data_IF_823909756183
#
_entry.id   IF_823909756183
#
_cell.length_a   1.000
_cell.length_b   1.000
_cell.length_c   1.000
_cell.angle_alpha   90.00
_cell.angle_beta   90.00
_cell.angle_gamma   90.00
#
_symmetry.space_group_name_H-M   'P 1'
#
loop_
_entity.id
_entity.type
_entity.pdbx_description
1 polymer ?
#
# COMPACT_ATOMS: atom_id res chain seq x y z
N UNK A 1 -45.10 -3.05 -38.46
CA UNK A 1 -45.38 -2.16 -37.60
C UNK A 1 -44.87 -0.96 -37.14
N UNK A 2 -44.66 0.24 -37.62
CA UNK A 2 -43.31 1.22 -37.49
C UNK A 2 -43.90 2.36 -36.08
N UNK A 3 -43.35 1.75 -35.30
CA UNK A 3 -42.84 2.24 -34.10
C UNK A 3 -42.36 4.37 -34.46
N UNK A 4 -43.16 4.98 -34.47
CA UNK A 4 -42.70 6.66 -34.48
C UNK A 4 -41.75 7.40 -33.96
N UNK A 5 -40.47 7.52 -34.28
CA UNK A 5 -39.61 7.99 -33.91
C UNK A 5 -39.61 9.03 -32.58
N UNK A 6 -40.60 9.90 -32.91
CA UNK A 6 -41.10 10.95 -31.93
C UNK A 6 -41.61 10.17 -30.87
N UNK A 7 -42.41 8.90 -30.51
CA UNK A 7 -43.01 8.37 -29.38
C UNK A 7 -41.49 7.98 -28.22
N UNK A 8 -40.38 7.55 -28.98
CA UNK A 8 -39.05 7.38 -28.73
C UNK A 8 -38.42 8.25 -27.57
N UNK A 9 -38.21 9.72 -29.07
CA UNK A 9 -37.62 10.71 -28.06
C UNK A 9 -38.53 11.65 -27.08
N UNK A 10 -40.22 11.21 -27.15
CA UNK A 10 -40.58 12.06 -26.13
C UNK A 10 -40.78 11.16 -24.38
N UNK A 11 -40.78 9.51 -24.53
CA UNK A 11 -40.32 8.87 -23.73
C UNK A 11 -38.81 9.03 -23.38
N UNK A 12 -38.29 9.54 -24.10
CA UNK A 12 -37.14 9.73 -23.16
C UNK A 12 -36.74 10.88 -22.74
N UNK A 13 -37.14 11.98 -23.00
CA UNK A 13 -37.37 13.31 -22.63
C UNK A 13 -38.57 13.28 -20.94
N UNK A 14 -39.06 12.75 -21.00
CA UNK A 14 -40.18 12.39 -20.02
C UNK A 14 -39.04 11.81 -19.17
N UNK A 15 -38.55 10.68 -19.15
CA UNK A 15 -37.35 10.17 -18.60
C UNK A 15 -36.39 10.96 -17.64
N UNK A 16 -35.71 11.54 -18.91
CA UNK A 16 -34.47 12.55 -18.41
C UNK A 16 -35.37 14.09 -17.27
N UNK A 17 -36.57 14.32 -17.59
CA UNK A 17 -37.20 14.73 -16.41
C UNK A 17 -37.19 14.47 -15.13
N UNK A 18 -38.21 13.21 -14.99
CA UNK A 18 -37.73 12.61 -13.96
C UNK A 18 -36.75 12.33 -12.91
N UNK A 19 -35.48 12.09 -14.13
CA UNK A 19 -34.51 12.04 -13.01
C UNK A 19 -34.00 13.40 -12.63
N UNK A 20 -34.03 14.24 -13.48
CA UNK A 20 -33.93 15.75 -12.75
C UNK A 20 -34.76 16.17 -11.78
N UNK A 21 -36.00 15.94 -11.53
CA UNK A 21 -37.16 16.39 -10.71
C UNK A 21 -36.56 15.04 -9.15
N UNK A 22 -35.83 14.26 -9.58
CA UNK A 22 -35.05 13.33 -8.29
C UNK A 22 -33.87 13.97 -7.84
N UNK A 23 -33.13 14.71 -8.74
CA UNK A 23 -31.84 15.07 -8.42
C UNK A 23 -32.24 16.72 -7.73
N UNK A 24 -33.08 17.44 -8.27
CA UNK A 24 -33.62 18.63 -7.38
C UNK A 24 -34.11 18.08 -5.75
N UNK A 25 -34.94 17.22 -5.55
CA UNK A 25 -35.52 17.01 -4.60
C UNK A 25 -34.53 16.22 -3.80
N UNK A 26 -33.22 15.82 -4.20
CA UNK A 26 -32.13 15.52 -3.32
C UNK A 26 -31.58 16.75 -2.89
N UNK A 27 -31.31 17.64 -3.36
CA UNK A 27 -30.20 18.96 -3.29
C UNK A 27 -31.20 19.95 -2.53
N UNK A 28 -32.66 19.74 -2.27
CA UNK A 28 -32.98 20.67 -1.69
C UNK A 28 -33.58 20.26 0.04
N UNK A 29 -33.01 18.80 0.40
CA UNK A 29 -32.85 18.73 1.33
C UNK A 29 -32.21 18.91 2.71
N UNK A 30 -31.72 19.82 2.15
CA UNK A 30 -30.06 20.84 3.19
C UNK A 30 -30.32 22.05 3.21
N UNK A 31 -31.19 22.68 3.05
CA UNK A 31 -31.29 24.05 3.10
C UNK A 31 -32.73 24.53 4.72
N UNK A 32 -32.31 24.84 5.62
CA UNK A 32 -33.01 25.37 6.76
C UNK A 32 -33.53 26.69 6.77
N UNK A 33 -34.61 27.17 7.30
CA UNK A 33 -35.56 28.14 6.85
C UNK A 33 -34.70 29.33 7.73
N UNK A 34 -34.97 30.73 7.59
CA UNK A 34 -34.58 32.14 7.77
C UNK A 34 -35.55 32.79 8.15
N UNK A 35 -35.16 33.39 9.89
CA UNK A 35 -35.79 34.76 9.82
C UNK A 35 -34.24 35.58 10.61
N UNK A 36 -35.09 36.72 11.73
CA UNK A 36 -34.31 37.48 10.81
C UNK A 36 -32.96 38.59 11.63
N UNK A 37 -32.83 39.60 11.33
CA UNK A 37 -31.89 40.69 11.97
C UNK A 37 -32.73 41.61 12.89
N UNK A 38 -32.10 42.63 13.62
CA UNK A 38 -31.87 43.59 13.42
C UNK A 38 -30.32 44.31 14.25
N UNK A 39 -30.33 45.22 14.33
CA UNK A 39 -28.83 45.79 14.57
C UNK A 39 -28.36 46.24 15.77
N UNK A 40 -27.19 46.88 16.05
CA UNK A 40 -26.20 47.13 16.69
C UNK A 40 -26.62 48.43 17.82
N UNK A 41 -26.34 49.23 18.76
CA UNK A 41 -24.70 49.35 18.66
C UNK A 41 -24.25 49.47 20.71
N UNK A 42 -22.65 49.50 20.93
CA UNK A 42 -22.56 50.70 21.46
C UNK A 42 -21.90 50.08 23.56
N UNK A 43 -20.58 50.85 23.66
CA UNK A 43 -20.16 51.24 24.78
C UNK A 43 -19.76 50.64 26.18
N UNK A 44 -19.08 50.53 27.20
CA UNK A 44 -17.90 49.47 27.87
C UNK A 44 -17.92 50.78 29.46
N UNK A 45 -17.44 49.88 30.42
CA UNK A 45 -16.82 48.98 30.53
C UNK A 45 -17.54 48.41 32.36
N UNK A 46 -16.74 48.26 33.83
CA UNK A 46 -16.77 47.30 34.20
C UNK A 46 -17.48 47.74 35.84
N UNK A 47 -16.99 46.85 37.01
CA UNK A 47 -15.96 46.05 37.11
C UNK A 47 -16.72 44.70 38.20
N UNK A 48 -15.04 43.81 38.32
CA UNK A 48 -15.23 42.85 39.67
C UNK A 48 -16.12 42.05 40.10
N UNK A 49 -15.19 40.16 39.88
CA UNK A 49 -14.99 39.74 41.19
C UNK A 49 -15.19 38.14 40.87
N UNK A 50 -13.63 37.22 41.58
CA UNK A 50 -13.57 35.58 41.46
C UNK A 50 -14.19 34.97 42.52
N UNK A 51 -14.00 33.57 42.92
CA UNK A 51 -13.81 32.83 41.64
C UNK A 51 -14.84 31.80 41.63
N UNK A 52 -14.91 30.63 40.73
CA UNK A 52 -15.38 29.29 40.59
C UNK A 52 -14.51 28.50 40.02
N UNK A 53 -14.83 26.96 40.39
CA UNK A 53 -14.60 25.93 39.68
C UNK A 53 -15.26 25.07 38.93
N UNK A 54 -14.87 24.81 37.61
CA UNK A 54 -15.14 23.36 36.66
C UNK A 54 -14.51 23.29 35.51
N UNK A 55 -13.95 22.21 34.89
CA UNK A 55 -13.57 21.89 33.85
C UNK A 55 -14.48 21.32 32.73
N UNK A 56 -15.29 21.35 31.65
CA UNK A 56 -15.33 21.00 30.41
C UNK A 56 -14.48 20.52 29.65
N UNK A 57 -14.78 19.79 29.49
CA UNK A 57 -14.13 18.52 27.90
C UNK A 57 -13.67 19.45 26.78
N UNK A 58 -12.46 19.09 26.19
CA UNK A 58 -11.53 20.01 25.45
C UNK A 58 -12.11 19.25 23.70
N UNK A 59 -13.29 20.06 23.22
CA UNK A 59 -13.48 19.81 21.94
C UNK A 59 -12.94 21.35 20.84
N UNK A 60 -12.11 20.88 19.94
CA UNK A 60 -11.27 22.08 19.41
C UNK A 60 -12.44 22.83 19.01
N UNK A 61 -11.96 24.32 19.01
CA UNK A 61 -12.93 25.67 18.61
C UNK A 61 -12.99 25.64 17.10
N UNK A 62 -13.60 25.47 16.50
CA UNK A 62 -13.91 25.51 14.47
C UNK A 62 -12.70 26.83 14.04
N UNK A 63 -13.04 28.30 15.27
CA UNK A 63 -11.90 29.09 14.92
C UNK A 63 -10.49 28.91 14.67
N UNK A 64 -9.73 27.96 16.07
CA UNK A 64 -8.37 27.19 15.78
C UNK A 64 -8.35 25.98 14.72
N UNK A 65 -9.37 25.26 14.51
CA UNK A 65 -9.42 24.91 13.26
C UNK A 65 -8.93 25.23 11.80
N UNK A 66 -9.72 26.41 11.39
CA UNK A 66 -9.38 27.81 10.90
C UNK A 66 -7.62 28.04 10.60
N UNK A 67 -8.04 28.70 11.75
CA UNK A 67 -6.42 29.14 12.45
C UNK A 67 -4.89 28.94 11.81
N UNK A 68 -5.42 27.09 12.52
CA UNK A 68 -4.47 26.39 12.03
C UNK A 68 -4.59 25.60 10.50
N UNK A 69 -5.22 25.64 9.69
CA UNK A 69 -5.69 25.28 8.44
C UNK A 69 -4.92 26.67 7.35
N UNK A 70 -5.30 27.95 8.12
CA UNK A 70 -4.22 29.14 7.45
C UNK A 70 -2.66 29.12 7.72
N UNK A 71 -2.49 28.39 8.49
CA UNK A 71 -1.01 28.32 9.17
C UNK A 71 -0.35 27.15 8.12
N UNK A 72 -0.96 26.14 7.96
CA UNK A 72 -0.71 25.73 6.98
C UNK A 72 -0.50 25.46 5.62
N UNK A 73 -1.17 26.12 5.08
CA UNK A 73 -1.77 26.86 4.05
C UNK A 73 -0.38 27.89 3.53
N UNK A 74 0.09 28.66 4.45
CA UNK A 74 0.89 29.79 4.56
C UNK A 74 2.12 28.84 4.77
N UNK A 75 2.64 28.25 5.08
CA UNK A 75 3.71 27.44 5.49
C UNK A 75 4.06 26.32 4.44
N UNK A 76 3.09 26.20 3.71
CA UNK A 76 3.06 25.49 2.37
C UNK A 76 3.62 26.63 1.36
N UNK A 77 2.92 27.60 1.03
CA UNK A 77 3.18 28.77 0.32
C UNK A 77 4.68 29.32 0.72
N UNK A 78 5.19 29.35 1.88
CA UNK A 78 6.89 29.48 2.32
C UNK A 78 7.66 28.81 1.58
N UNK A 79 7.71 27.59 1.38
CA UNK A 79 8.16 26.51 0.57
C UNK A 79 9.36 26.08 1.28
N UNK A 80 9.20 25.86 2.41
CA UNK A 80 9.11 25.16 3.64
C UNK A 80 9.82 23.84 3.83
N UNK A 81 10.48 23.37 2.99
CA UNK A 81 10.96 21.51 2.85
C UNK A 81 12.43 21.51 2.59
N UNK A 82 13.12 21.41 3.23
CA UNK A 82 14.57 21.11 3.08
C UNK A 82 14.56 19.46 3.33
N UNK A 83 14.87 18.33 2.26
CA UNK A 83 14.58 17.06 2.13
C UNK A 83 16.04 16.95 2.48
N UNK A 84 16.51 16.14 3.97
CA UNK A 84 17.75 15.41 4.34
C UNK A 84 17.81 14.61 4.12
N UNK A 85 18.58 14.41 2.76
CA UNK A 85 19.14 13.00 2.17
C UNK A 85 19.83 12.17 2.46
N UNK A 86 19.73 11.15 2.92
CA UNK A 86 20.11 10.02 3.36
C UNK A 86 19.67 8.37 3.24
N UNK A 87 19.82 8.07 1.86
CA UNK A 87 19.85 6.86 1.23
C UNK A 87 21.32 5.86 1.73
N UNK A 88 20.57 4.94 2.34
CA UNK A 88 22.23 3.83 2.46
C UNK A 88 21.80 3.17 1.00
N UNK A 89 23.44 2.98 0.18
CA UNK A 89 23.14 1.97 -1.17
C UNK A 89 22.97 1.07 -0.97
N UNK A 90 22.86 -0.36 -1.63
CA UNK A 90 22.58 -1.46 -2.00
C UNK A 90 23.73 -2.16 -1.36
N UNK A 91 23.82 -3.36 -0.92
CA UNK A 91 24.45 -4.24 -0.75
C UNK A 91 25.50 -4.72 -1.66
N UNK A 92 27.04 -4.88 -1.82
CA UNK A 92 27.72 -5.59 -2.89
C UNK A 92 27.59 -6.83 -3.22
N UNK A 93 27.06 -7.30 -4.65
CA UNK A 93 26.76 -8.38 -5.02
C UNK A 93 28.25 -9.05 -4.77
N UNK A 94 27.61 -10.60 -4.00
CA UNK A 94 28.89 -11.08 -3.86
C UNK A 94 29.43 -12.27 -5.24
N UNK A 95 30.96 -12.26 -5.50
CA UNK A 95 31.83 -12.88 -6.65
C UNK A 95 32.58 -14.06 -6.03
N UNK A 96 32.80 -15.36 -6.36
CA UNK A 96 33.81 -15.84 -6.04
C UNK A 96 34.81 -15.95 -6.85
N UNK A 97 36.10 -16.47 -6.30
CA UNK A 97 37.55 -16.37 -6.88
C UNK A 97 37.70 -16.39 -8.54
N UNK A 98 36.72 -16.83 -8.97
CA UNK A 98 36.87 -16.65 -10.43
C UNK A 98 36.20 -15.72 -11.21
N UNK A 99 35.67 -14.24 -10.29
CA UNK A 99 34.58 -13.44 -10.77
C UNK A 99 33.32 -13.47 -11.33
N UNK A 100 33.05 -14.89 -11.04
CA UNK A 100 31.06 -15.02 -11.49
C UNK A 100 30.29 -14.98 -10.23
N UNK A 101 29.48 -14.62 -10.49
CA UNK A 101 28.46 -14.38 -9.22
C UNK A 101 28.23 -15.24 -8.69
N UNK A 102 28.51 -15.75 -7.09
CA UNK A 102 28.11 -16.40 -5.98
C UNK A 102 26.88 -16.67 -5.73
N UNK A 103 26.03 -17.57 -6.74
CA UNK A 103 24.58 -18.10 -6.35
C UNK A 103 24.28 -18.43 -5.32
N UNK A 104 25.15 -18.91 -4.26
CA UNK A 104 25.33 -19.26 -2.75
C UNK A 104 25.12 -18.54 -2.00
N UNK A 105 26.07 -17.63 -2.27
CA UNK A 105 26.00 -16.34 -1.32
C UNK A 105 25.02 -15.29 -1.44
N UNK A 106 24.41 -15.13 -3.13
CA UNK A 106 23.36 -14.69 -2.91
C UNK A 106 21.99 -15.02 -2.73
N UNK A 107 21.64 -16.16 -2.67
CA UNK A 107 21.00 -17.10 -2.28
C UNK A 107 20.72 -16.55 -0.62
N UNK A 108 21.54 -16.93 0.39
CA UNK A 108 21.90 -16.94 1.70
C UNK A 108 22.03 -15.75 2.32
N UNK A 109 21.98 -14.36 1.85
CA UNK A 109 21.97 -12.86 1.81
C UNK A 109 20.45 -12.45 1.36
N UNK A 110 19.85 -13.38 1.01
CA UNK A 110 18.57 -12.68 0.60
C UNK A 110 18.10 -12.32 -0.48
N UNK A 111 19.22 -12.04 -1.68
CA UNK A 111 19.18 -11.31 -3.00
C UNK A 111 18.37 -12.00 -4.05
N UNK A 112 18.62 -13.23 -4.12
CA UNK A 112 17.68 -14.24 -4.92
C UNK A 112 16.51 -14.54 -4.23
N UNK A 113 15.08 -14.30 -4.88
CA UNK A 113 14.09 -14.68 -4.20
C UNK A 113 13.68 -16.30 -4.25
N UNK A 114 13.78 -16.66 -2.85
CA UNK A 114 13.42 -18.99 -2.75
C UNK A 114 12.10 -18.96 -3.40
N UNK A 115 11.96 -19.62 -4.57
CA UNK A 115 11.46 -20.58 -5.05
C UNK A 115 10.28 -21.42 -4.04
N UNK A 116 9.17 -20.71 -3.17
CA UNK A 116 8.60 -22.09 -2.43
C UNK A 116 8.04 -23.71 -3.34
N UNK A 117 9.19 -24.38 -3.31
CA UNK A 117 8.73 -25.86 -3.69
C UNK A 117 8.90 -26.53 -2.88
N UNK A 118 7.12 -27.16 -2.59
CA UNK A 118 6.94 -27.96 -1.32
C UNK A 118 7.76 -29.61 -1.22
N UNK A 119 8.57 -29.72 -1.32
CA UNK A 119 8.96 -30.51 -1.28
C UNK A 119 9.59 -31.15 -0.06
N UNK A 120 9.00 -32.06 0.57
CA UNK A 120 9.33 -32.36 2.10
C UNK A 120 10.12 -33.81 2.41
N UNK A 121 11.49 -33.13 2.69
CA UNK A 121 12.19 -34.82 3.18
C UNK A 121 13.07 -33.88 4.46
N UNK A 122 12.57 -34.76 5.68
CA UNK A 122 13.23 -35.00 6.93
C UNK A 122 14.81 -35.62 6.93
N UNK A 123 15.53 -34.86 7.57
CA UNK A 123 16.51 -35.99 8.15
C UNK A 123 16.71 -35.84 9.33
N UNK A 124 16.74 -36.36 10.42
CA UNK A 124 16.87 -35.84 11.61
C UNK A 124 17.72 -36.47 12.53
N UNK A 125 19.13 -35.88 13.29
CA UNK A 125 19.92 -36.54 14.46
C UNK A 125 19.47 -36.51 16.31
N UNK A 126 19.33 -37.17 16.53
CA UNK A 126 19.62 -37.58 18.01
C UNK A 126 20.07 -36.37 18.69
N UNK A 127 19.66 -36.13 19.87
CA UNK A 127 19.32 -37.00 21.02
C UNK A 127 18.51 -36.43 22.08
N UNK A 128 18.45 -36.74 23.13
CA UNK A 128 17.47 -37.18 24.50
C UNK A 128 18.22 -37.62 25.84
N UNK A 129 17.43 -37.48 26.94
CA UNK A 129 16.14 -36.40 27.52
C UNK A 129 16.62 -36.17 28.59
N UNK A 130 15.66 -35.96 29.28
CA UNK A 130 15.19 -35.15 30.77
C UNK A 130 14.68 -34.48 31.59
N UNK A 131 13.83 -34.17 32.56
CA UNK A 131 13.21 -34.88 33.88
C UNK A 131 12.26 -34.08 33.98
N UNK A 132 11.15 -34.62 34.51
CA UNK A 132 10.42 -34.59 35.87
C UNK A 132 9.19 -33.06 36.63
N UNK A 133 8.78 -33.20 37.05
CA UNK A 133 7.60 -32.65 37.36
C UNK A 133 7.70 -32.06 39.16
N UNK A 134 6.64 -32.21 39.91
CA UNK A 134 5.27 -31.67 39.77
C UNK A 134 4.48 -30.44 40.71
N UNK A 135 3.12 -29.87 40.81
CA UNK A 135 2.91 -29.70 41.47
C UNK A 135 2.61 -28.42 42.13
N UNK A 136 1.57 -27.40 42.55
CA UNK A 136 -0.18 -27.56 42.32
C UNK A 136 -0.82 -26.92 43.57
N UNK A 137 -2.38 -26.72 42.95
CA UNK A 137 -3.18 -26.18 44.13
C UNK A 137 -2.95 -25.12 44.76
N UNK A 138 -4.02 -24.47 44.99
CA UNK A 138 -5.95 -24.16 44.88
C UNK A 138 -6.02 -22.97 44.17
N UNK A 139 -7.85 -22.38 44.93
CA UNK A 139 -8.64 -22.89 45.15
C UNK A 139 -10.14 -21.56 44.49
N UNK A 140 -11.19 -22.15 45.29
CA UNK A 140 -12.23 -21.69 45.93
C UNK A 140 -12.80 -19.75 44.75
N UNK A 141 -14.33 -19.81 44.22
CA UNK A 141 -15.55 -20.40 44.33
C UNK A 141 -16.19 -19.42 43.73
N UNK A 142 -17.62 -18.85 43.86
CA UNK A 142 -19.11 -19.52 42.68
C UNK A 142 -19.82 -18.77 42.46
N UNK A 143 -21.40 -19.39 42.11
CA UNK A 143 -21.95 -20.10 41.26
C UNK A 143 -22.82 -19.92 40.02
N UNK A 144 -22.90 -20.60 39.05
CA UNK A 144 -24.12 -19.95 38.29
C UNK A 144 -25.12 -21.58 38.01
N UNK A 145 -26.41 -21.69 37.90
CA UNK A 145 -27.13 -22.81 37.70
C UNK A 145 -27.38 -23.31 36.21
N UNK A 146 -27.84 -24.34 35.74
CA UNK A 146 -28.57 -24.53 34.89
C UNK A 146 -28.13 -26.03 34.54
N UNK A 147 -29.55 -26.54 34.29
CA UNK A 147 -29.69 -28.30 34.13
C UNK A 147 -28.68 -28.80 33.61
N UNK A 148 -28.52 -30.34 34.04
CA UNK A 148 -28.07 -31.50 33.33
C UNK A 148 -29.14 -32.30 32.05
N UNK A 149 -28.68 -32.38 30.98
CA UNK A 149 -29.35 -33.92 30.27
C UNK A 149 -28.78 -34.64 30.74
N UNK A 150 -29.28 -35.87 30.35
CA UNK A 150 -28.83 -36.94 30.67
C UNK A 150 -27.65 -37.61 29.53
N UNK A 151 -26.42 -38.27 29.89
CA UNK A 151 -25.27 -38.51 29.32
C UNK A 151 -25.20 -39.98 29.59
N UNK A 152 -25.56 -40.91 28.55
CA UNK A 152 -25.58 -42.02 28.67
C UNK A 152 -23.93 -42.36 28.75
N UNK A 153 -23.02 -43.39 29.26
CA UNK A 153 -21.70 -43.87 29.71
C UNK A 153 -21.24 -44.57 28.43
N UNK A 154 -20.93 -44.16 27.62
CA UNK A 154 -19.55 -44.50 26.51
C UNK A 154 -18.76 -45.38 27.20
N UNK A 155 -18.66 -46.50 27.26
CA UNK A 155 -17.77 -47.57 27.53
C UNK A 155 -16.22 -46.74 27.27
N UNK A 156 -15.05 -47.25 27.58
CA UNK A 156 -14.20 -47.14 26.96
C UNK A 156 -13.46 -48.37 25.63
N UNK A 157 -13.40 -48.46 24.76
CA UNK A 157 -13.07 -48.84 23.92
C UNK A 157 -12.10 -49.66 24.66
N UNK A 158 -11.77 -51.28 24.20
CA UNK A 158 -10.26 -51.56 24.76
C UNK A 158 -9.37 -51.62 23.58
N UNK A 159 -8.06 -51.54 24.59
CA UNK A 159 -7.07 -51.12 24.03
C UNK A 159 -6.61 -52.06 22.38
N UNK A 160 -6.90 -52.90 22.43
CA UNK A 160 -7.00 -54.32 21.37
C UNK A 160 -7.21 -53.07 19.89
N UNK A 161 -8.03 -52.52 19.92
CA UNK A 161 -8.14 -51.25 18.98
C UNK A 161 -7.86 -50.15 18.78
N UNK A 162 -7.06 -50.07 19.39
CA UNK A 162 -5.77 -49.28 19.14
C UNK A 162 -4.28 -49.60 18.16
N UNK A 163 -4.27 -50.89 18.40
CA UNK A 163 -3.37 -51.37 17.27
C UNK A 163 -3.27 -51.51 16.08
N UNK A 164 -2.57 -51.43 14.91
CA UNK A 164 -3.57 -51.60 13.28
C UNK A 164 -2.67 -52.50 13.19
N UNK A 165 -2.17 -53.83 13.94
CA UNK A 165 -1.52 -55.24 13.59
C UNK A 165 -2.74 -55.73 13.34
N UNK A 166 -3.46 -55.81 14.75
CA UNK A 166 -4.54 -56.53 15.31
C UNK A 166 -6.26 -56.63 14.82
N UNK A 167 -6.66 -55.62 14.25
CA UNK A 167 -7.97 -55.03 13.33
C UNK A 167 -7.75 -55.70 12.07
N UNK A 168 -8.87 -56.89 12.06
CA UNK A 168 -9.32 -57.36 10.73
C UNK A 168 -9.68 -56.73 9.63
N UNK A 169 -9.90 -55.31 10.19
CA UNK A 169 -10.65 -54.62 9.03
C UNK A 169 -9.85 -53.25 8.57
N UNK A 170 -8.46 -53.43 9.20
CA UNK A 170 -7.43 -52.22 8.59
C UNK A 170 -6.79 -52.34 6.95
N UNK A 171 -6.40 -51.53 6.51
CA UNK A 171 -6.45 -51.83 4.90
C UNK A 171 -5.10 -51.18 4.78
N UNK A 172 -3.55 -51.88 4.49
CA UNK A 172 -2.40 -51.60 5.04
C UNK A 172 -2.01 -50.79 3.68
N UNK A 173 -2.98 -50.83 2.46
CA UNK A 173 -2.71 -49.91 1.41
C UNK A 173 -2.62 -48.33 1.57
N UNK A 174 -3.41 -48.04 2.67
CA UNK A 174 -4.26 -46.52 3.28
C UNK A 174 -2.91 -45.35 3.41
N UNK A 175 -2.42 -44.80 3.26
CA UNK A 175 -1.70 -43.81 3.85
C UNK A 175 -1.94 -43.36 5.23
N UNK A 176 -2.31 -43.64 6.29
CA UNK A 176 -2.74 -43.11 7.66
C UNK A 176 -1.51 -43.08 8.61
N UNK A 177 -1.41 -42.00 8.71
CA UNK A 177 -0.26 -41.37 9.77
C UNK A 177 -0.68 -41.97 11.07
N UNK A 178 -0.06 -43.12 11.13
CA UNK A 178 -0.53 -44.16 12.44
C UNK A 178 0.07 -43.07 14.10
N UNK A 179 -0.01 -41.78 14.63
CA UNK A 179 0.31 -41.45 15.52
C UNK A 179 -1.36 -40.69 16.34
N UNK A 180 -1.27 -41.12 17.70
CA UNK A 180 -2.57 -40.49 18.06
C UNK A 180 -2.24 -38.72 18.58
N UNK A 181 -2.08 -37.77 17.62
CA UNK A 181 -1.90 -36.16 17.62
C UNK A 181 -2.96 -35.96 18.53
N UNK A 182 -2.49 -35.74 19.92
CA UNK A 182 -3.25 -35.52 21.18
C UNK A 182 -5.13 -35.05 20.79
N UNK A 183 -5.97 -35.46 20.47
CA UNK A 183 -7.54 -35.08 19.92
C UNK A 183 -7.20 -33.62 19.62
N UNK A 184 -7.25 -33.75 18.31
CA UNK A 184 -8.21 -32.23 17.61
C UNK A 184 -9.22 -32.82 17.83
N UNK A 185 -10.04 -31.82 18.57
CA UNK A 185 -11.34 -31.93 18.66
C UNK A 185 -12.46 -32.25 17.35
N UNK A 186 -13.20 -33.53 17.15
CA UNK A 186 -13.83 -33.98 16.03
C UNK A 186 -14.35 -32.97 15.05
N UNK A 187 -14.05 -32.70 14.39
CA UNK A 187 -14.42 -31.39 13.53
C UNK A 187 -16.13 -31.82 13.32
N UNK A 188 -16.53 -30.90 14.51
CA UNK A 188 -17.97 -31.12 14.13
C UNK A 188 -19.39 -31.24 12.30
N UNK A 189 -19.26 -32.08 12.50
CA UNK A 189 -20.18 -32.46 11.06
C UNK A 189 -21.01 -31.34 10.66
N UNK A 190 -19.99 -30.26 9.77
CA UNK A 190 -20.62 -29.13 9.19
C UNK A 190 -21.39 -29.17 7.89
N UNK A 191 -22.79 -29.93 8.34
CA UNK A 191 -23.33 -30.18 7.53
C UNK A 191 -24.18 -28.82 6.50
N UNK A 192 -24.56 -28.89 5.38
CA UNK A 192 -24.91 -27.71 4.66
C UNK A 192 -26.36 -27.88 4.25
N UNK A 193 -26.35 -26.57 4.76
CA UNK A 193 -28.00 -26.32 4.94
C UNK A 193 -29.02 -26.72 3.51
N UNK A 194 -29.88 -27.43 3.70
CA UNK A 194 -30.75 -27.64 2.60
C UNK A 194 -31.02 -26.50 1.82
N UNK A 195 -31.72 -26.87 0.54
CA UNK A 195 -31.44 -25.63 -0.54
C UNK A 195 -30.15 -25.45 -1.18
N UNK A 196 -28.98 -25.26 -0.53
CA UNK A 196 -27.94 -24.82 -0.81
C UNK A 196 -26.92 -25.01 -2.40
N UNK A 197 -27.33 -26.32 -2.46
CA UNK A 197 -26.94 -26.97 -3.78
C UNK A 197 -27.86 -27.10 -4.73
N UNK A 198 -29.14 -26.77 -4.72
CA UNK A 198 -30.08 -26.36 -5.34
C UNK A 198 -29.87 -25.23 -5.65
N UNK A 199 -30.29 -24.52 -5.37
CA UNK A 199 -29.43 -23.00 -5.32
C UNK A 199 -28.67 -22.77 -6.52
N UNK A 200 -27.35 -23.16 -6.10
CA UNK A 200 -26.27 -23.42 -7.47
C UNK A 200 -26.59 -24.49 -8.37
N UNK A 201 -27.05 -25.44 -8.22
CA UNK A 201 -27.45 -25.81 -9.37
C UNK A 201 -28.79 -25.17 -10.18
N UNK A 202 -29.72 -24.50 -9.56
CA UNK A 202 -30.38 -23.23 -10.38
C UNK A 202 -29.69 -22.23 -11.38
N UNK A 203 -28.50 -21.94 -10.52
CA UNK A 203 -28.07 -21.03 -10.90
C UNK A 203 -27.12 -21.06 -11.91
N UNK A 204 -26.39 -22.04 -11.93
CA UNK A 204 -25.68 -22.81 -13.02
C UNK A 204 -26.70 -23.37 -14.06
N UNK A 205 -27.94 -23.80 -14.11
CA UNK A 205 -28.70 -24.20 -15.28
C UNK A 205 -29.41 -22.35 -15.57
N UNK A 206 -29.49 -21.68 -14.81
CA UNK A 206 -29.96 -20.23 -15.12
C UNK A 206 -28.81 -19.37 -16.29
N UNK A 207 -27.67 -19.62 -15.63
CA UNK A 207 -26.72 -19.73 -16.57
C UNK A 207 -26.63 -19.95 -17.84
N UNK A 208 -26.52 -21.13 -18.17
CA UNK A 208 -26.92 -22.34 -19.38
C UNK A 208 -28.06 -21.80 -20.34
N UNK A 209 -29.30 -21.25 -19.35
CA UNK A 209 -30.00 -20.68 -20.18
C UNK A 209 -29.71 -19.17 -20.80
N UNK A 210 -29.13 -18.49 -20.14
CA UNK A 210 -28.61 -17.16 -20.41
C UNK A 210 -27.31 -17.30 -21.69
N UNK A 211 -26.61 -18.38 -21.57
CA UNK A 211 -25.48 -18.71 -22.42
C UNK A 211 -25.91 -18.89 -23.91
N UNK A 212 -27.24 -19.97 -23.74
CA UNK A 212 -27.96 -20.12 -24.55
C UNK A 212 -28.88 -19.30 -25.03
N UNK A 213 -29.35 -18.10 -24.34
CA UNK A 213 -29.86 -16.95 -25.02
C UNK A 213 -28.47 -16.28 -25.67
N UNK A 214 -27.64 -15.86 -25.11
CA UNK A 214 -26.57 -15.09 -25.88
C UNK A 214 -25.69 -16.10 -27.43
N UNK A 215 -26.01 -17.25 -27.36
CA UNK A 215 -25.83 -18.36 -28.55
C UNK A 215 -26.88 -18.14 -29.75
N UNK A 216 -28.12 -17.99 -29.13
CA UNK A 216 -29.24 -17.98 -30.24
C UNK A 216 -29.37 -16.37 -30.52
N UNK A 217 -29.29 -15.69 -29.93
CA UNK A 217 -29.11 -14.07 -30.12
C UNK A 217 -27.93 -13.59 -31.10
N UNK A 218 -26.48 -14.20 -30.79
CA UNK A 218 -25.61 -14.48 -31.60
C UNK A 218 -26.08 -14.81 -33.01
N UNK A 219 -26.49 -15.95 -33.28
CA UNK A 219 -26.90 -16.89 -34.13
C UNK A 219 -28.34 -15.64 -35.17
N UNK A 220 -28.95 -15.36 -34.29
CA UNK A 220 -29.60 -14.39 -35.05
C UNK A 220 -28.87 -12.80 -35.83
N UNK A 221 -28.03 -12.42 -35.33
CA UNK A 221 -27.30 -11.31 -35.39
C UNK A 221 -26.35 -11.20 -36.65
N UNK A 222 -25.50 -12.96 -36.98
CA UNK A 222 -25.24 -13.39 -37.52
C UNK A 222 -26.19 -13.84 -38.89
N UNK A 223 -27.29 -14.11 -38.63
CA UNK A 223 -28.16 -14.62 -40.05
C UNK A 223 -28.91 -12.85 -40.22
N UNK A 224 -29.08 -11.97 -39.40
CA UNK A 224 -29.98 -10.76 -40.17
C UNK A 224 -28.34 -9.96 -40.64
N UNK A 225 -26.95 -10.67 -40.55
CA UNK A 225 -25.82 -9.83 -41.38
C UNK A 225 -25.31 -8.46 -40.38
N UNK A 226 -25.80 -8.29 -39.45
CA UNK A 226 -25.32 -7.33 -38.56
C UNK A 226 -23.70 -7.70 -38.11
N UNK A 227 -23.03 -8.76 -38.18
CA UNK A 227 -21.73 -9.16 -37.66
C UNK A 227 -20.70 -8.26 -38.71
N UNK A 228 -21.08 -7.43 -39.69
CA UNK A 228 -20.34 -6.52 -40.52
C UNK A 228 -20.68 -5.48 -39.92
N UNK A 229 -21.12 -5.72 -38.35
CA UNK A 229 -21.06 -3.85 -37.65
C UNK A 229 -20.11 -4.42 -36.50
N UNK A 230 -19.22 -5.58 -36.43
CA UNK A 230 -18.35 -5.60 -35.33
C UNK A 230 -16.88 -6.13 -35.82
N UNK A 231 -17.26 -5.33 -37.31
CA UNK A 231 -16.35 -5.11 -38.39
C UNK A 231 -15.70 -3.70 -38.17
N UNK A 232 -16.25 -3.11 -37.23
CA UNK A 232 -15.56 -1.56 -37.03
C UNK A 232 -14.32 -1.16 -37.42
N UNK A 233 -13.58 -2.59 -36.96
CA UNK A 233 -12.03 -1.85 -36.96
C UNK A 233 -11.79 -2.42 -38.82
N UNK A 234 -12.55 -2.67 -39.27
CA UNK A 234 -12.04 -2.84 -40.81
C UNK A 234 -13.16 -1.54 -42.00
N UNK A 235 -13.99 -0.99 -40.49
CA UNK A 235 -14.23 -0.06 -41.66
C UNK A 235 -13.31 1.36 -41.02
N UNK A 236 -12.63 0.68 -40.21
CA UNK A 236 -11.47 2.09 -39.83
C UNK A 236 -10.21 1.54 -41.06
N UNK A 237 -10.51 0.48 -41.27
CA UNK A 237 -9.10 -0.38 -42.48
C UNK A 237 -9.46 0.07 -43.82
N UNK A 238 -10.38 0.35 -44.13
CA UNK A 238 -11.26 1.00 -45.24
C UNK A 238 -10.44 2.77 -45.57
N UNK A 239 -9.47 1.95 -46.28
CA UNK A 239 -8.92 3.83 -46.91
C UNK A 239 -9.49 4.41 -47.72
N UNK A 240 -9.97 5.76 -47.46
CA UNK A 240 -10.73 6.49 -48.14
C UNK A 240 -9.79 6.53 -49.92
N UNK A 241 -10.41 6.74 -51.29
CA UNK A 241 -9.19 6.25 -51.84
C UNK A 241 -8.05 7.98 -51.80
N UNK A 242 -7.08 7.78 -52.18
CA UNK A 242 -6.29 9.28 -52.01
C UNK A 242 -6.55 10.39 -53.08
N UNK A 243 -6.51 11.74 -52.19
CA UNK A 243 -6.92 12.87 -52.76
C UNK A 243 -6.41 12.97 -54.52
N UNK A 244 -6.40 13.48 -55.04
CA UNK A 244 -6.05 13.98 -56.30
C UNK A 244 -4.80 14.96 -56.50
N UNK A 245 -4.72 15.84 -55.43
CA UNK A 245 -3.36 16.04 -55.18
C UNK A 245 -3.18 16.03 -53.57
N UNK A 246 -1.86 15.81 -53.35
CA UNK A 246 -1.30 16.07 -51.69
C UNK A 246 -1.65 17.29 -51.37
N UNK A 247 -2.05 17.34 -50.08
CA UNK A 247 -2.39 18.32 -49.24
C UNK A 247 -1.75 19.67 -49.10
N UNK A 248 -0.01 19.19 -48.83
CA UNK A 248 0.97 20.00 -49.11
C UNK A 248 1.41 20.61 -50.71
N UNK A 249 0.78 20.30 -51.77
CA UNK A 249 0.66 20.66 -53.37
C UNK A 249 -0.07 21.06 -53.43
N UNK A 250 -1.42 21.40 -53.24
CA UNK A 250 -2.70 21.85 -52.95
C UNK A 250 -2.23 24.16 -52.89
N UNK A 251 -1.46 24.13 -52.36
CA UNK A 251 -1.39 25.81 -52.06
C UNK A 251 -0.88 26.21 -53.77
N UNK A 252 0.05 25.20 -54.04
CA UNK A 252 1.06 26.01 -55.65
C UNK A 252 0.55 24.89 -56.84
N UNK A 253 -0.61 24.30 -56.45
CA UNK A 253 -1.35 23.87 -57.79
C UNK A 253 -2.51 24.90 -58.03
N UNK A 254 -2.61 25.26 -59.32
CA UNK A 254 -3.59 26.41 -59.85
C UNK A 254 -5.00 25.86 -59.73
N UNK A 255 -5.56 24.56 -60.20
CA UNK A 255 -6.40 23.61 -60.27
C UNK A 255 -6.64 23.18 -59.28
N UNK A 256 -5.65 22.88 -58.19
CA UNK A 256 -5.45 21.88 -57.07
C UNK A 256 -5.05 20.24 -57.76
N UNK A 257 -5.41 19.90 -58.91
CA UNK A 257 -5.18 18.93 -59.14
C UNK A 257 -3.83 19.04 -60.18
N UNK A 258 -2.98 17.45 -59.94
CA UNK A 258 -1.52 17.14 -61.11
C UNK A 258 -1.56 17.45 -62.55
N UNK A 259 -2.72 17.49 -63.20
CA UNK A 259 -2.71 17.34 -64.43
C UNK A 259 -2.07 18.35 -65.70
N UNK A 260 -2.07 19.91 -65.03
CA UNK A 260 -2.15 20.95 -65.46
C UNK A 260 -0.16 21.03 -65.22
N UNK A 261 0.44 20.16 -64.87
CA UNK A 261 1.91 20.19 -64.29
C UNK A 261 2.43 20.61 -66.07
N UNK A 262 2.29 20.05 -67.33
CA UNK A 262 2.85 20.18 -68.53
C UNK A 262 2.10 21.45 -69.28
N UNK A 263 1.20 22.24 -69.20
CA UNK A 263 0.36 22.95 -69.68
C UNK A 263 1.01 23.88 -69.48
N UNK A 264 1.06 24.52 -68.12
CA UNK A 264 0.83 25.78 -67.73
C UNK A 264 2.90 26.16 -66.92
N UNK A 265 2.98 27.10 -67.66
CA UNK A 265 4.70 27.57 -67.29
C UNK A 265 4.56 28.25 -65.31
N UNK A 266 5.24 27.51 -64.52
CA UNK A 266 4.66 28.07 -63.63
C UNK A 266 5.35 29.74 -62.95
N UNK A 267 4.75 30.50 -63.49
CA UNK A 267 5.52 31.87 -63.12
C UNK A 267 5.36 32.11 -61.27
N UNK A 268 6.51 32.26 -61.44
CA UNK A 268 7.60 32.82 -60.38
C UNK A 268 7.09 33.56 -59.18
N UNK A 269 6.28 34.62 -59.68
CA UNK A 269 6.26 35.71 -59.39
C UNK A 269 4.64 35.24 -58.48
N UNK A 270 3.47 34.87 -58.71
CA UNK A 270 2.32 33.83 -58.07
C UNK A 270 3.15 32.94 -57.45
N UNK A 271 4.00 32.55 -57.09
CA UNK A 271 4.72 31.15 -55.88
C UNK A 271 5.42 32.24 -55.07
N UNK A 272 5.57 33.59 -55.05
CA UNK A 272 6.63 34.49 -54.10
C UNK A 272 6.12 34.76 -52.59
N UNK A 273 4.70 34.49 -52.68
CA UNK A 273 3.93 34.48 -51.51
C UNK A 273 4.17 33.89 -50.53
N UNK A 274 4.32 32.10 -51.49
CA UNK A 274 4.44 30.85 -50.67
C UNK A 274 5.87 30.44 -50.57
N UNK A 275 6.63 30.63 -51.51
CA UNK A 275 8.39 30.31 -51.93
C UNK A 275 9.37 31.08 -51.55
N UNK A 276 9.81 31.17 -50.69
CA UNK A 276 11.35 31.94 -50.72
C UNK A 276 12.28 31.67 -50.81
N UNK A 277 13.19 32.67 -50.68
CA UNK A 277 14.78 32.00 -50.60
C UNK A 277 15.17 31.76 -49.37
N UNK A 278 14.04 32.12 -47.90
CA UNK A 278 15.09 31.91 -46.65
C UNK A 278 14.33 30.81 -46.12
N UNK A 279 15.19 29.60 -46.02
CA UNK A 279 14.80 28.40 -45.08
C UNK A 279 14.60 28.94 -43.57
N UNK A 280 13.94 28.21 -43.23
CA UNK A 280 12.74 28.48 -41.80
C UNK A 280 13.25 27.17 -41.13
N UNK A 281 13.81 27.86 -40.30
CA UNK A 281 14.41 26.91 -39.19
C UNK A 281 13.18 26.87 -37.86
N UNK A 282 12.79 25.43 -37.68
CA UNK A 282 11.90 25.28 -36.63
C UNK A 282 11.94 25.26 -35.65
N UNK A 283 10.75 25.94 -34.76
CA UNK A 283 11.44 26.29 -33.33
C UNK A 283 11.47 25.15 -32.32
N UNK A 284 12.98 25.09 -31.51
CA UNK A 284 13.55 23.94 -31.09
C UNK A 284 12.55 22.76 -30.11
N UNK A 285 11.73 22.15 -30.02
CA UNK A 285 11.03 21.54 -28.85
C UNK A 285 11.89 20.75 -28.35
N UNK A 286 12.05 21.14 -26.69
CA UNK A 286 12.63 20.15 -25.87
C UNK A 286 12.41 18.58 -25.83
N UNK A 287 13.15 17.81 -25.70
CA UNK A 287 12.77 16.53 -25.42
C UNK A 287 11.66 16.48 -24.34
N UNK A 288 10.95 15.46 -24.30
CA UNK A 288 10.07 15.20 -23.55
C UNK A 288 10.53 15.11 -21.93
N UNK A 289 11.62 14.25 -21.57
CA UNK A 289 12.34 13.79 -20.74
C UNK A 289 13.11 15.17 -19.82
N UNK A 290 13.29 16.31 -20.88
CA UNK A 290 13.53 17.61 -20.31
C UNK A 290 12.84 18.79 -19.66
N UNK A 291 11.63 18.88 -20.63
CA UNK A 291 10.33 19.09 -20.15
C UNK A 291 10.16 19.19 -18.93
N UNK A 292 10.02 17.80 -18.59
CA UNK A 292 9.54 17.46 -17.32
C UNK A 292 10.25 17.51 -16.34
N UNK A 293 12.06 16.71 -16.78
CA UNK A 293 12.89 16.44 -15.46
C UNK A 293 13.88 17.39 -15.15
N UNK A 294 13.65 17.70 -13.66
CA UNK A 294 15.03 18.38 -13.04
C UNK A 294 15.82 17.73 -13.03
N UNK A 295 16.98 18.77 -13.85
CA UNK A 295 18.35 18.28 -14.01
C UNK A 295 18.96 16.91 -12.89
N UNK A 296 19.74 16.01 -13.30
CA UNK A 296 19.93 15.01 -12.75
C UNK A 296 20.90 15.10 -11.65
N UNK A 297 20.47 15.27 -10.35
CA UNK A 297 21.55 15.98 -9.72
C UNK A 297 22.52 14.91 -9.19
N UNK A 298 23.69 14.90 -9.66
CA UNK A 298 25.13 14.23 -9.28
C UNK A 298 25.23 13.62 -8.28
N UNK A 299 24.79 12.64 -7.60
CA UNK A 299 25.03 12.55 -6.25
C UNK A 299 26.62 12.59 -5.90
N UNK A 300 26.69 13.92 -4.54
CA UNK A 300 28.21 13.58 -4.33
C UNK A 300 28.61 12.32 -3.68
N UNK A 301 29.58 11.93 -4.27
CA UNK A 301 29.89 10.31 -3.48
C UNK A 301 31.11 10.89 -2.42
N UNK A 302 31.05 10.96 -1.12
CA UNK A 302 32.10 11.01 -0.32
C UNK A 302 32.87 9.85 -0.15
N UNK A 303 34.54 9.70 -0.59
CA UNK A 303 35.37 8.53 -0.26
C UNK A 303 35.08 8.08 1.26
N UNK A 304 35.76 7.14 1.54
CA UNK A 304 35.63 6.51 3.19
C UNK A 304 36.56 7.38 3.65
N UNK A 305 37.62 7.97 3.27
CA UNK A 305 38.35 8.99 4.17
C UNK A 305 37.38 10.12 4.67
N UNK A 306 36.19 11.25 3.91
CA UNK A 306 35.54 12.20 4.35
C UNK A 306 34.66 11.70 4.92
N UNK A 307 34.15 10.52 4.90
CA UNK A 307 33.24 9.55 5.63
C UNK A 307 33.51 9.63 7.06
N UNK A 308 34.66 9.21 7.24
CA UNK A 308 35.39 9.34 8.39
C UNK A 308 35.82 10.23 9.21
N UNK A 309 35.57 11.60 8.46
CA UNK A 309 36.06 12.90 8.97
C UNK A 309 35.06 13.39 9.43
N UNK A 310 33.80 13.78 8.67
CA UNK A 310 32.54 14.20 8.83
C UNK A 310 32.07 13.28 10.04
N UNK A 311 32.32 11.61 10.42
CA UNK A 311 31.50 11.14 11.05
C UNK A 311 32.23 10.95 12.55
N UNK A 312 33.64 11.41 12.57
CA UNK A 312 34.56 12.33 13.85
C UNK A 312 33.81 13.77 14.10
N UNK A 313 34.05 14.56 13.39
CA UNK A 313 33.53 15.81 13.20
C UNK A 313 31.95 16.24 14.21
N UNK A 314 30.66 15.19 13.31
CA UNK A 314 29.43 15.27 14.10
C UNK A 314 29.42 14.80 15.90
N UNK A 315 30.29 13.42 15.96
CA UNK A 315 30.32 12.80 17.36
C UNK A 315 31.05 14.34 18.34
N UNK A 316 32.29 14.89 17.57
CA UNK A 316 32.95 15.81 18.52
C UNK A 316 31.63 16.86 18.65
N UNK A 317 31.10 16.98 17.81
CA UNK A 317 29.98 18.08 18.04
C UNK A 317 28.81 17.63 19.04
N UNK A 318 28.27 16.74 18.73
CA UNK A 318 27.26 16.23 20.10
C UNK A 318 27.89 16.03 20.79
N UNK A 319 29.20 15.51 21.54
CA UNK A 319 29.91 14.81 23.09
C UNK A 319 29.94 16.84 23.48
N UNK A 320 30.56 17.52 22.33
CA UNK A 320 30.64 18.96 22.94
C UNK A 320 29.42 19.67 23.57
N UNK A 321 28.65 19.98 22.79
CA UNK A 321 27.15 20.10 23.30
C UNK A 321 26.40 19.60 23.96
N UNK A 322 27.00 18.25 24.03
CA UNK A 322 26.35 17.67 25.86
C UNK A 322 27.53 17.87 27.23
N UNK A 323 28.67 17.97 27.15
CA UNK A 323 29.42 18.85 27.61
C UNK A 323 29.23 19.88 28.43
N UNK A 324 28.91 20.64 26.88
CA UNK A 324 28.63 22.42 28.07
C UNK A 324 27.20 22.09 28.19
N UNK A 325 26.36 21.47 27.73
CA UNK A 325 24.86 21.63 28.18
C UNK A 325 25.32 20.97 29.98
N UNK A 326 26.22 19.70 30.09
CA UNK A 326 26.21 19.16 31.55
C UNK A 326 27.41 20.68 32.48
N UNK A 327 28.08 21.65 31.46
CA UNK A 327 28.60 22.61 32.21
C UNK A 327 28.21 23.95 32.77
N UNK A 328 27.05 24.06 31.94
CA UNK A 328 25.85 25.05 32.11
C UNK A 328 24.44 24.04 33.26
N UNK A 329 25.27 23.14 33.73
CA UNK A 329 23.85 22.42 34.07
C UNK A 329 22.38 22.13 33.86
N UNK A 330 22.65 21.85 32.34
CA UNK A 330 20.69 21.96 31.79
C UNK A 330 21.08 20.35 31.35
N UNK A 331 22.29 19.68 31.92
CA UNK A 331 21.78 17.93 32.13
C UNK A 331 22.87 17.76 33.59
N UNK A 332 22.17 16.64 33.87
CA UNK A 332 23.23 16.08 34.93
C UNK A 332 24.07 15.80 34.24
N UNK A 333 25.08 14.82 34.75
CA UNK A 333 26.03 13.93 34.51
C UNK A 333 25.91 12.64 34.52
N UNK A 334 26.35 11.77 33.25
CA UNK A 334 25.52 10.58 32.88
C UNK A 334 26.26 9.86 34.42
N UNK A 335 25.34 9.22 34.53
CA UNK A 335 26.01 8.04 35.45
C UNK A 335 26.77 7.03 35.22
N UNK A 336 27.80 6.22 35.58
CA UNK A 336 28.92 5.20 35.60
C UNK A 336 28.13 3.81 34.89
N UNK A 337 27.97 3.46 33.99
CA UNK A 337 27.19 2.51 32.98
C UNK A 337 27.78 1.17 33.58
N UNK A 338 27.05 0.35 34.50
CA UNK A 338 27.55 -0.68 35.52
C UNK A 338 26.75 -1.63 34.46
N UNK A 339 27.23 -2.99 34.56
CA UNK A 339 27.43 -4.59 33.78
C UNK A 339 28.00 -5.63 34.69
N UNK A 340 27.09 -6.52 34.95
CA UNK A 340 27.49 -7.49 35.96
C UNK A 340 29.07 -7.92 35.91
N UNK A 341 29.50 -7.63 35.16
CA UNK A 341 31.00 -8.46 34.93
C UNK A 341 31.86 -7.08 35.40
N UNK A 342 31.44 -6.03 35.35
CA UNK A 342 31.90 -5.04 36.21
C UNK A 342 31.69 -4.65 37.78
N UNK A 343 30.51 -5.62 37.92
CA UNK A 343 29.85 -5.00 39.38
C UNK A 343 30.43 -4.70 40.44
N UNK A 344 31.37 -5.81 40.94
CA UNK A 344 32.16 -5.80 42.15
C UNK A 344 33.29 -4.62 42.22
N UNK A 345 33.85 -4.27 40.47
CA UNK A 345 34.95 -3.15 40.52
C UNK A 345 34.30 -1.40 40.44
N UNK A 346 32.53 -1.43 40.39
CA UNK A 346 32.47 -0.22 40.37
C UNK A 346 31.71 -0.13 41.75
N UNK A 347 30.71 -1.01 42.45
CA UNK A 347 29.54 -1.21 43.29
C UNK A 347 30.27 -1.97 44.70
N UNK A 348 31.40 -2.25 44.64
CA UNK A 348 32.12 -3.63 45.16
C UNK A 348 31.71 -3.09 46.46
N UNK A 349 31.75 -1.94 47.48
CA UNK A 349 31.41 -2.11 49.14
C UNK A 349 29.70 -2.72 49.02
N UNK A 350 29.11 -1.84 48.66
CA UNK A 350 27.40 -1.98 48.36
C UNK A 350 27.12 -3.40 47.66
N UNK A 351 28.29 -3.98 47.07
CA UNK A 351 27.74 -5.28 46.83
C UNK A 351 28.54 -6.62 47.53
N UNK A 352 29.45 -6.17 48.89
CA UNK A 352 29.26 -7.00 49.71
C UNK A 352 28.35 -6.94 50.86
N UNK A 353 27.63 -6.19 51.08
CA UNK A 353 26.61 -5.93 51.84
C UNK A 353 24.97 -6.09 51.28
N UNK A 354 24.81 -5.94 50.20
CA UNK A 354 23.41 -6.81 49.92
C UNK A 354 23.89 -6.66 48.22
N UNK A 355 24.56 -8.33 47.85
CA UNK A 355 24.99 -8.73 46.72
C UNK A 355 24.10 -8.88 45.50
N UNK A 356 22.51 -9.77 46.08
CA UNK A 356 21.00 -10.06 45.10
C UNK A 356 21.07 -8.61 45.03
N UNK A 357 20.69 -7.58 45.55
CA UNK A 357 20.01 -5.88 45.45
C UNK A 357 21.19 -5.61 44.38
N UNK A 358 22.48 -5.64 44.29
CA UNK A 358 23.03 -4.69 43.33
C UNK A 358 22.87 -5.23 42.44
N UNK A 359 22.85 -6.82 42.31
CA UNK A 359 22.51 -7.09 40.88
C UNK A 359 21.64 -7.15 40.39
N UNK A 360 20.38 -7.01 40.92
CA UNK A 360 18.98 -7.11 40.69
C UNK A 360 18.93 -5.18 40.17
N UNK A 361 19.65 -4.49 40.82
CA UNK A 361 19.67 -3.20 40.42
C UNK A 361 19.91 -3.07 39.08
N UNK A 362 21.77 -3.87 38.90
CA UNK A 362 22.40 -3.46 37.73
C UNK A 362 21.09 -4.35 36.55
N UNK A 363 20.84 -5.58 36.51
CA UNK A 363 20.05 -6.03 36.32
C UNK A 363 18.85 -5.23 35.28
N UNK A 364 18.30 -4.70 36.19
CA UNK A 364 17.48 -3.82 35.74
C UNK A 364 17.98 -2.51 35.07
N UNK A 365 18.95 -1.89 35.44
CA UNK A 365 19.60 -0.95 34.26
C UNK A 365 20.16 -1.62 33.32
N UNK A 366 20.32 -2.80 32.74
CA UNK A 366 20.76 -3.17 31.76
C UNK A 366 19.61 -3.30 31.10
N UNK A 367 18.34 -4.11 31.60
CA UNK A 367 17.34 -3.77 31.01
C UNK A 367 16.57 -2.73 30.70
N UNK A 368 16.63 -2.38 31.32
CA UNK A 368 16.26 -0.53 30.65
C UNK A 368 16.99 0.16 29.97
N UNK A 369 18.26 -0.07 29.67
CA UNK A 369 19.20 0.51 28.97
C UNK A 369 18.98 -0.63 27.28
N UNK A 370 18.12 -1.77 27.40
CA UNK A 370 17.79 -2.98 26.44
C UNK A 370 16.34 -2.24 25.65
N UNK A 371 15.74 -1.35 26.14
CA UNK A 371 14.30 -1.50 26.42
C UNK A 371 14.41 0.14 25.38
N UNK A 372 15.03 0.83 25.91
CA UNK A 372 16.02 2.45 25.53
C UNK A 372 16.46 1.70 24.39
N UNK A 373 16.94 1.15 23.56
CA UNK A 373 17.34 0.87 22.41
C UNK A 373 16.35 0.25 21.42
N UNK A 374 15.80 -0.54 22.20
CA UNK A 374 14.36 -1.05 21.06
C UNK A 374 13.03 -0.13 20.77
N UNK A 375 13.16 0.53 21.78
CA UNK A 375 12.09 1.73 21.86
C UNK A 375 12.75 2.88 20.73
N UNK A 376 13.73 3.39 20.86
CA UNK A 376 14.36 4.23 19.77
C UNK A 376 14.56 3.75 18.58
N UNK A 377 14.76 2.21 18.72
CA UNK A 377 14.27 1.87 16.99
C UNK A 377 13.42 1.74 16.73
N UNK A 378 12.30 1.32 17.53
CA UNK A 378 10.55 1.29 17.06
C UNK A 378 10.40 3.03 16.79
N UNK A 379 10.72 3.78 17.40
CA UNK A 379 10.32 4.96 16.94
C UNK A 379 11.07 5.38 15.93
N UNK A 380 11.75 4.68 15.19
CA UNK A 380 12.24 5.21 13.63
C UNK A 380 12.46 4.10 12.71
N UNK A 381 10.78 3.06 13.18
CA UNK A 381 10.81 2.18 12.13
C UNK A 381 9.30 2.22 11.36
N UNK A 382 9.61 3.01 10.16
CA UNK A 382 8.38 3.67 9.62
C UNK A 382 7.10 2.82 9.39
N UNK A 383 5.91 3.47 9.81
CA UNK A 383 5.10 2.45 10.44
C UNK A 383 4.16 2.30 8.77
N UNK A 384 3.68 0.33 9.20
CA UNK A 384 2.97 0.22 7.45
C UNK A 384 1.99 0.91 6.19
N UNK A 385 1.56 2.25 7.60
CA UNK A 385 0.94 3.49 6.26
C UNK A 385 2.66 4.27 5.92
N UNK A 386 3.30 4.50 6.35
CA UNK A 386 4.25 5.45 5.64
C UNK A 386 5.05 4.92 4.64
N UNK A 387 4.94 3.43 4.67
CA UNK A 387 6.12 2.58 3.97
C UNK A 387 5.12 2.45 2.99
N UNK A 388 3.81 2.72 2.96
CA UNK A 388 2.96 2.61 1.51
C UNK A 388 3.06 3.57 1.03
N UNK A 389 2.78 5.22 1.49
CA UNK A 389 3.00 6.10 1.36
C UNK A 389 4.17 6.42 0.65
N UNK A 390 5.55 6.20 1.75
CA UNK A 390 6.41 6.48 0.69
C UNK A 390 6.85 5.72 -0.62
N UNK A 391 6.36 4.40 -0.59
CA UNK A 391 6.49 3.78 -1.96
C UNK A 391 5.26 3.97 -3.11
N UNK A 392 3.83 4.80 -2.88
CA UNK A 392 3.03 5.26 -3.57
C UNK A 392 4.27 6.99 -4.21
N UNK A 393 4.65 7.42 -3.57
CA UNK A 393 5.49 8.55 -3.55
C UNK A 393 6.68 7.92 -4.97
N UNK A 394 7.32 6.89 -4.08
CA UNK A 394 8.41 6.94 -5.15
C UNK A 394 7.72 6.68 -6.73
N UNK A 395 6.47 5.70 -7.18
CA UNK A 395 5.78 5.30 -7.91
C UNK A 395 5.22 6.22 -8.75
N UNK A 396 4.97 7.29 -7.81
CA UNK A 396 4.52 8.58 -9.20
C UNK A 396 5.58 9.45 -8.82
N UNK A 397 6.33 9.77 -8.79
CA UNK A 397 8.18 10.41 -9.12
C UNK A 397 8.70 9.64 -10.37
N UNK A 398 8.15 7.95 -10.06
CA UNK A 398 9.11 7.30 -11.18
C UNK A 398 8.27 7.19 -12.48
N UNK A 399 6.97 7.74 -12.20
CA UNK A 399 5.82 7.73 -13.66
C UNK A 399 5.85 9.50 -14.19
N UNK A 400 6.42 9.87 -13.39
CA UNK A 400 6.44 11.28 -13.62
C UNK A 400 7.67 11.54 -14.69
N UNK A 401 8.62 10.59 -14.90
CA UNK A 401 9.78 10.82 -15.68
C UNK A 401 9.70 9.42 -17.50
N UNK A 402 9.21 8.91 -17.04
CA UNK A 402 8.65 7.83 -18.19
C UNK A 402 7.81 6.89 -17.95
N UNK A 403 7.05 6.08 -18.04
CA UNK A 403 6.84 4.26 -18.38
C UNK A 403 6.79 3.63 -19.21
N UNK A 404 7.86 2.83 -18.72
CA UNK A 404 8.28 1.34 -18.95
C UNK A 404 7.02 0.73 -19.54
N UNK A 405 6.94 -0.24 -20.70
CA UNK A 405 5.81 -0.98 -20.87
C UNK A 405 6.00 -2.26 -22.00
N UNK A 406 5.88 -3.43 -20.88
CA UNK A 406 6.22 -4.55 -21.35
C UNK A 406 4.97 -5.13 -21.78
N UNK A 407 5.17 -6.00 -23.43
CA UNK A 407 3.65 -6.51 -23.80
C UNK A 407 4.43 -8.50 -23.54
N UNK A 408 3.09 -8.71 -22.87
CA UNK A 408 3.55 -9.83 -23.17
C UNK A 408 2.42 -10.93 -24.68
N UNK A 409 2.87 -11.99 -24.50
CA UNK A 409 1.88 -12.89 -25.33
C UNK A 409 1.68 -13.98 -25.02
#
# INVERSE_FOLDING_TARGET
MSSDPSQAAALIAAKRAEVLAKLARFQNSNAASPRPTPSPPVSTPPPSTQPATSSPVSGLSLSEIQRKKNEVMNRIKAGGHQINQRAAAPPPMPLDSSGNFDLRAMLDKGIIPKRETELKANTRLVSSPSKQSPTGSTKSTPPSTTSKPNTLKIESTPESFTDPTKNPYYDPSLPVNNAPKGRRARTSLRFVQPGKYIEKANQERAKAQLERLKEEVAAKVRQAGMEAEMDISDKTLKKDPPPVAEWWDVPFLPNQDYQDLNVHVVDPQQLTSLITSYVHHPVPIQAPSEMNGKPPSRALMLTKKERKKLRRQRRNETQKDKQDKIRLGLLPPDPPKVKISNLMKVLGDSAIQDPTKVEAKVRKEMEERQKQHEKANEQRKLTPAERREKLKSRMANDQSSGNEVAVFK
#
